data_IF_379188105033
#
_entry.id   IF_379188105033
#
_cell.length_a   1.000
_cell.length_b   1.000
_cell.length_c   1.000
_cell.angle_alpha   90.00
_cell.angle_beta   90.00
_cell.angle_gamma   90.00
#
_symmetry.space_group_name_H-M   'P 1'
#
loop_
_entity.id
_entity.type
_entity.pdbx_description
1 polymer ?
#
# COMPACT_ATOMS: atom_id res chain seq x y z
N UNK A 1 -49.64 -14.08 -33.51
CA UNK A 1 -47.86 -14.53 -33.88
C UNK A 1 -47.72 -12.64 -33.77
N UNK A 2 -48.03 -11.50 -33.96
CA UNK A 2 -47.00 -10.39 -34.54
C UNK A 2 -46.49 -9.75 -32.53
N UNK A 3 -46.85 -10.49 -31.39
CA UNK A 3 -46.41 -9.60 -30.57
C UNK A 3 -44.66 -10.35 -30.35
N UNK A 4 -44.22 -11.40 -30.39
CA UNK A 4 -43.20 -12.62 -30.59
C UNK A 4 -41.81 -10.94 -31.20
N UNK A 5 -42.15 -11.07 -32.38
CA UNK A 5 -41.03 -10.37 -33.04
C UNK A 5 -40.88 -8.77 -32.47
N UNK A 6 -41.44 -8.09 -32.17
CA UNK A 6 -41.68 -7.14 -31.14
C UNK A 6 -40.17 -7.02 -30.15
N UNK A 7 -40.39 -8.15 -29.31
CA UNK A 7 -39.58 -8.49 -27.96
C UNK A 7 -38.61 -8.45 -28.83
N UNK A 8 -38.01 -9.53 -29.85
CA UNK A 8 -36.97 -9.82 -29.93
C UNK A 8 -36.24 -8.48 -30.89
N UNK A 9 -36.74 -7.64 -31.22
CA UNK A 9 -36.67 -6.47 -31.86
C UNK A 9 -35.92 -5.53 -30.62
N UNK A 10 -36.73 -5.60 -29.36
CA UNK A 10 -36.33 -4.68 -28.51
C UNK A 10 -35.10 -4.99 -27.69
N UNK A 11 -35.19 -6.45 -27.50
CA UNK A 11 -34.05 -6.76 -26.89
C UNK A 11 -32.84 -7.02 -27.78
N UNK A 12 -32.83 -6.84 -28.98
CA UNK A 12 -31.67 -6.81 -29.93
C UNK A 12 -30.83 -5.22 -30.20
N UNK A 13 -31.84 -4.49 -30.36
CA UNK A 13 -31.70 -2.87 -30.31
C UNK A 13 -30.93 -2.67 -28.71
N UNK A 14 -31.71 -2.88 -27.43
CA UNK A 14 -30.79 -2.88 -26.09
C UNK A 14 -29.30 -3.77 -25.79
N UNK A 15 -29.18 -4.61 -26.39
CA UNK A 15 -27.84 -5.09 -26.45
C UNK A 15 -27.07 -4.70 -27.71
N UNK A 16 -27.46 -3.66 -28.62
CA UNK A 16 -26.51 -2.92 -29.22
C UNK A 16 -25.88 -1.58 -28.69
N UNK A 17 -26.59 -1.19 -27.94
CA UNK A 17 -26.98 0.35 -27.36
C UNK A 17 -25.66 0.36 -26.00
N UNK A 18 -25.21 -1.20 -26.27
CA UNK A 18 -24.32 -1.65 -24.94
C UNK A 18 -23.09 -2.45 -25.79
N UNK A 19 -22.87 -2.13 -27.43
CA UNK A 19 -21.82 -2.10 -27.63
C UNK A 19 -20.69 -1.25 -27.08
N UNK A 20 -19.88 -1.30 -26.22
CA UNK A 20 -18.91 0.27 -25.98
C UNK A 20 -18.25 0.46 -27.28
N UNK A 21 -18.74 1.78 -27.39
CA UNK A 21 -18.08 2.38 -28.77
C UNK A 21 -16.46 1.96 -28.44
N UNK A 22 -15.49 1.58 -29.63
CA UNK A 22 -14.35 1.68 -29.31
C UNK A 22 -13.75 3.08 -29.22
N UNK A 23 -14.21 4.05 -28.47
CA UNK A 23 -13.64 5.14 -27.84
C UNK A 23 -12.32 4.69 -28.35
N UNK A 24 -11.22 5.53 -28.93
CA UNK A 24 -10.24 5.40 -28.66
C UNK A 24 -9.55 5.33 -27.65
N UNK A 25 -8.82 4.27 -26.91
CA UNK A 25 -8.58 3.93 -25.41
C UNK A 25 -7.20 4.84 -25.46
N UNK A 26 -7.27 6.51 -24.84
CA UNK A 26 -6.56 7.07 -24.23
C UNK A 26 -6.37 6.60 -22.92
N UNK A 27 -6.17 5.30 -22.81
CA UNK A 27 -5.60 4.58 -22.00
C UNK A 27 -4.35 4.23 -22.20
N UNK A 28 -3.91 4.37 -23.24
CA UNK A 28 -2.37 4.04 -24.25
C UNK A 28 -1.68 4.76 -23.63
N UNK A 29 -1.74 5.80 -23.22
CA UNK A 29 -0.93 6.78 -23.03
C UNK A 29 -0.12 6.93 -21.73
N UNK A 30 -1.45 7.32 -20.64
CA UNK A 30 -1.30 6.94 -19.23
C UNK A 30 -0.60 5.34 -18.43
N UNK A 31 -0.94 4.71 -19.35
CA UNK A 31 -0.35 3.34 -19.08
C UNK A 31 1.21 3.29 -19.88
N UNK A 32 1.48 4.36 -20.12
CA UNK A 32 3.29 4.52 -20.77
C UNK A 32 3.95 5.18 -19.36
N UNK A 33 3.79 4.73 -18.23
CA UNK A 33 4.00 5.13 -17.14
C UNK A 33 4.52 4.27 -16.59
N UNK A 34 5.79 4.29 -16.18
CA UNK A 34 7.14 3.13 -15.22
C UNK A 34 6.83 1.92 -15.51
N UNK A 35 7.57 1.23 -16.33
CA UNK A 35 7.37 -0.31 -15.89
C UNK A 35 7.77 -0.52 -14.28
N UNK A 36 6.97 -1.29 -13.36
CA UNK A 36 6.76 -0.85 -11.97
C UNK A 36 7.77 -1.91 -11.95
N UNK A 37 8.55 -1.68 -10.93
CA UNK A 37 10.00 -2.25 -10.36
C UNK A 37 9.81 -3.48 -10.12
N UNK A 38 10.59 -4.48 -10.19
CA UNK A 38 10.28 -6.34 -10.05
C UNK A 38 9.89 -6.22 -8.67
N UNK A 39 10.39 -5.08 -7.59
CA UNK A 39 10.33 -5.33 -6.15
C UNK A 39 8.58 -4.69 -5.99
N UNK A 40 8.43 -3.89 -6.50
CA UNK A 40 6.78 -3.36 -6.41
C UNK A 40 6.09 -4.31 -6.70
N UNK A 41 6.32 -5.06 -7.94
CA UNK A 41 5.37 -6.34 -8.29
C UNK A 41 5.73 -7.39 -6.84
N UNK A 42 6.27 -7.72 -6.39
CA UNK A 42 6.75 -8.75 -5.27
C UNK A 42 6.02 -8.05 -4.34
N UNK A 43 6.03 -7.10 -3.33
CA UNK A 43 5.08 -5.95 -2.33
C UNK A 43 3.99 -5.99 -2.59
N UNK A 44 3.37 -5.68 -3.46
CA UNK A 44 2.38 -5.86 -4.08
C UNK A 44 1.69 -7.13 -4.19
N UNK A 45 2.10 -8.20 -4.70
CA UNK A 45 1.75 -9.95 -4.28
C UNK A 45 2.03 -9.81 -2.39
N UNK A 46 2.62 -9.24 -2.03
CA UNK A 46 2.69 -9.90 -0.56
C UNK A 46 1.66 -9.24 0.21
N UNK A 47 1.13 -8.04 0.03
CA UNK A 47 0.55 -7.45 0.14
C UNK A 47 -1.14 -8.15 -0.20
N UNK A 48 -1.40 -8.53 -1.54
CA UNK A 48 -2.74 -9.63 -2.14
C UNK A 48 -2.47 -10.66 -1.18
N UNK A 49 -1.47 -11.06 -0.79
CA UNK A 49 -1.74 -12.25 0.44
C UNK A 49 -1.76 -11.75 1.84
N UNK A 50 -1.15 -10.71 2.40
CA UNK A 50 -1.57 -10.85 3.74
C UNK A 50 -3.37 -10.31 3.72
N UNK A 51 -3.77 -9.75 2.45
CA UNK A 51 -5.47 -9.40 2.39
C UNK A 51 -6.21 -10.66 2.63
N UNK A 52 -6.07 -11.53 1.99
CA UNK A 52 -6.39 -13.05 1.88
C UNK A 52 -6.11 -13.51 2.56
N UNK A 53 -5.17 -13.75 3.63
CA UNK A 53 -5.09 -14.75 4.69
C UNK A 53 -5.79 -13.97 6.13
N UNK A 54 -5.86 -12.72 5.51
CA UNK A 54 -6.45 -11.96 6.96
C UNK A 54 -7.44 -10.86 6.53
N UNK A 55 -8.67 -12.23 6.25
CA UNK A 55 -9.87 -10.82 5.15
C UNK A 55 -11.02 -10.38 6.12
N UNK A 56 -10.54 -10.95 7.58
CA UNK A 56 -11.66 -9.99 8.40
C UNK A 56 -10.38 -9.21 9.28
N UNK A 57 -9.25 -9.01 9.12
CA UNK A 57 -8.27 -8.23 10.31
C UNK A 57 -8.93 -6.24 9.88
N UNK A 58 -8.58 -6.32 11.04
CA UNK A 58 -9.31 -4.53 11.16
C UNK A 58 -8.06 -3.50 10.92
N UNK A 59 -7.11 -4.53 10.25
CA UNK A 59 -5.77 -3.68 9.72
C UNK A 59 -5.37 -3.11 8.27
N UNK A 60 -4.94 -2.02 7.94
CA UNK A 60 -4.83 -1.58 5.87
C UNK A 60 -3.30 -1.99 6.31
N UNK A 61 -2.72 -2.46 5.57
CA UNK A 61 -1.06 -2.94 5.37
C UNK A 61 -1.02 -2.88 3.67
N UNK A 62 0.09 -1.15 3.66
CA UNK A 62 0.66 -1.33 2.49
C UNK A 62 2.10 -1.24 2.50
N UNK A 63 2.79 -1.82 1.68
CA UNK A 63 3.91 -1.69 1.54
C UNK A 63 4.66 -1.22 0.16
N UNK A 64 5.59 -0.43 0.24
CA UNK A 64 6.24 0.56 -0.61
C UNK A 64 7.96 -0.03 -0.59
N UNK A 65 8.44 -0.17 -1.40
CA UNK A 65 10.17 0.23 -1.70
C UNK A 65 10.86 1.86 -1.46
N UNK A 66 11.96 1.95 -1.19
CA UNK A 66 12.49 3.21 -1.12
C UNK A 66 13.67 3.10 -1.34
N UNK A 67 13.73 3.48 -3.11
CA UNK A 67 14.96 3.14 -3.51
C UNK A 67 16.52 4.16 -3.06
N UNK A 68 17.53 3.50 -2.76
CA UNK A 68 18.63 5.05 -2.37
C UNK A 68 19.01 5.91 -3.82
N UNK A 69 18.22 5.57 -4.50
CA UNK A 69 18.76 6.82 -5.35
C UNK A 69 17.17 7.61 -5.72
N UNK A 70 16.37 8.84 -5.36
CA UNK A 70 16.01 9.87 -6.24
C UNK A 70 17.05 10.48 -6.72
N UNK A 71 17.14 9.73 -8.15
CA UNK A 71 17.65 10.58 -9.24
C UNK A 71 19.15 10.44 -9.31
N UNK A 72 19.21 9.32 -10.23
CA UNK A 72 20.28 9.97 -11.43
C UNK A 72 19.92 10.74 -12.42
N UNK A 73 20.01 11.69 -12.67
CA UNK A 73 19.77 13.19 -13.52
C UNK A 73 19.79 12.39 -14.58
N UNK A 74 18.53 11.82 -15.52
CA UNK A 74 18.46 11.87 -16.77
C UNK A 74 17.64 13.12 -17.17
N UNK A 75 18.21 14.58 -17.83
CA UNK A 75 17.74 15.24 -18.69
C UNK A 75 16.70 15.81 -17.49
N UNK A 76 17.51 17.31 -16.88
CA UNK A 76 16.64 18.33 -16.94
C UNK A 76 15.05 18.25 -16.89
N UNK A 77 14.39 17.79 -16.07
CA UNK A 77 12.75 18.13 -16.67
C UNK A 77 11.49 17.06 -15.79
N UNK A 78 11.99 16.10 -15.23
CA UNK A 78 11.29 15.23 -14.68
C UNK A 78 11.67 14.71 -12.97
N UNK A 79 12.05 15.74 -12.26
CA UNK A 79 12.47 15.17 -10.73
C UNK A 79 11.20 14.46 -10.44
N UNK A 80 10.92 13.34 -10.29
CA UNK A 80 9.67 12.92 -9.65
C UNK A 80 10.53 12.75 -8.38
N UNK A 81 9.79 13.56 -7.69
CA UNK A 81 9.95 13.87 -6.25
C UNK A 81 8.95 12.61 -5.66
N UNK A 82 10.14 11.39 -5.44
CA UNK A 82 9.17 10.25 -4.29
C UNK A 82 8.50 11.82 -2.97
N UNK A 83 7.20 11.43 -3.08
CA UNK A 83 6.67 12.39 -1.83
C UNK A 83 6.68 11.16 -0.71
N UNK A 84 8.17 11.19 0.03
CA UNK A 84 8.26 10.36 1.39
C UNK A 84 7.40 11.32 2.01
N UNK A 85 6.64 10.33 2.57
CA UNK A 85 5.49 10.71 3.79
C UNK A 85 6.02 11.86 4.58
N UNK A 86 5.34 12.65 4.54
CA UNK A 86 5.59 14.09 6.04
C UNK A 86 5.81 13.09 6.92
N UNK A 87 5.40 12.26 7.31
CA UNK A 87 5.67 11.67 8.82
C UNK A 87 7.20 10.47 8.85
N UNK A 88 7.55 9.99 7.79
CA UNK A 88 9.11 9.79 7.95
C UNK A 88 10.05 11.23 8.57
N UNK A 89 9.77 12.38 7.96
CA UNK A 89 10.38 13.41 8.60
C UNK A 89 10.22 13.78 9.52
N UNK A 90 9.28 13.73 10.40
CA UNK A 90 8.62 13.68 11.45
C UNK A 90 9.44 12.73 12.54
N UNK A 91 10.21 11.82 11.99
CA UNK A 91 10.34 10.30 12.94
C UNK A 91 12.12 10.89 13.70
N UNK A 92 11.99 10.87 14.71
CA UNK A 92 13.21 11.35 15.61
C UNK A 92 14.07 10.85 14.84
N UNK A 93 15.18 11.71 14.38
CA UNK A 93 16.63 11.21 13.27
C UNK A 93 16.51 11.64 12.02
N UNK A 94 15.65 12.24 11.94
CA UNK A 94 15.58 12.34 10.23
C UNK A 94 15.95 10.99 9.56
N UNK A 95 15.40 9.76 10.37
CA UNK A 95 15.57 8.32 9.18
C UNK A 95 14.81 8.27 7.79
N UNK A 96 15.97 8.61 6.91
CA UNK A 96 15.03 8.39 5.33
C UNK A 96 15.35 6.87 5.09
N UNK A 97 14.47 6.15 5.05
CA UNK A 97 14.58 4.90 5.03
C UNK A 97 15.07 4.53 3.59
N UNK A 98 16.06 4.73 3.22
CA UNK A 98 16.85 4.49 1.72
C UNK A 98 17.25 2.72 1.51
N UNK A 99 16.96 2.03 0.42
CA UNK A 99 16.68 0.46 0.59
C UNK A 99 16.08 -0.17 1.43
N UNK A 100 15.17 0.16 1.90
CA UNK A 100 14.38 -0.24 3.05
C UNK A 100 13.05 -0.93 2.62
N UNK A 101 12.15 -1.65 3.20
CA UNK A 101 10.70 -1.41 2.90
C UNK A 101 9.93 -0.86 3.77
N UNK A 102 9.05 0.24 3.46
CA UNK A 102 8.41 0.81 4.33
C UNK A 102 7.24 0.10 4.37
N UNK A 103 6.32 0.06 5.87
CA UNK A 103 5.29 -1.02 6.26
C UNK A 103 4.27 -0.04 6.55
N UNK A 104 3.38 0.53 5.95
CA UNK A 104 2.25 1.80 6.54
C UNK A 104 1.11 0.64 6.85
N UNK A 105 1.14 0.51 8.28
CA UNK A 105 -0.18 -0.28 9.11
C UNK A 105 -1.32 1.10 9.42
N UNK A 106 -2.72 0.68 9.28
CA UNK A 106 -3.66 1.27 9.64
C UNK A 106 -4.65 0.99 10.22
N UNK A 107 -4.94 0.82 11.43
CA UNK A 107 -6.61 0.56 12.03
C UNK A 107 -7.18 1.14 11.48
N UNK A 108 -8.48 -0.07 11.07
CA UNK A 108 -9.71 0.91 10.22
C UNK A 108 -10.99 0.70 10.73
N UNK A 109 -10.85 0.02 12.17
CA UNK A 109 -12.15 -0.09 13.17
C UNK A 109 -11.76 0.52 14.05
N UNK A 110 -10.41 1.62 14.38
CA UNK A 110 -10.28 2.19 15.91
C UNK A 110 -10.49 1.18 17.18
N UNK A 111 -9.83 -0.11 16.95
CA UNK A 111 -9.31 -1.18 17.61
C UNK A 111 -8.13 -0.99 18.83
N UNK A 112 -7.05 -0.18 18.41
CA UNK A 112 -6.27 0.35 19.11
C UNK A 112 -6.01 1.72 19.63
N UNK A 113 -7.07 2.15 19.43
CA UNK A 113 -7.01 3.98 19.57
C UNK A 113 -7.49 4.03 21.54
N UNK A 114 -8.04 2.23 22.01
CA UNK A 114 -7.99 2.54 23.20
C UNK A 114 -7.25 1.79 24.24
N UNK A 115 -6.18 1.58 23.63
CA UNK A 115 -4.43 0.96 24.06
C UNK A 115 -3.82 1.66 24.41
N UNK A 116 -3.47 1.20 25.61
CA UNK A 116 -2.53 1.84 26.26
C UNK A 116 -0.99 1.27 26.48
N UNK A 117 0.24 2.25 26.30
CA UNK A 117 1.78 1.44 26.81
C UNK A 117 1.60 0.27 26.02
N UNK A 118 2.14 -0.55 27.39
CA UNK A 118 2.37 -1.82 27.04
C UNK A 118 1.66 -2.69 26.16
N UNK A 119 0.20 -2.89 26.29
CA UNK A 119 -0.71 -3.63 25.49
C UNK A 119 -0.58 -2.95 24.16
N UNK A 120 -0.61 -1.81 23.75
CA UNK A 120 -0.07 -1.76 22.03
C UNK A 120 0.92 -1.53 21.61
N UNK A 121 2.18 -1.86 22.55
CA UNK A 121 3.60 -2.27 21.64
C UNK A 121 3.31 -3.60 21.90
N UNK A 122 3.03 -4.65 22.48
CA UNK A 122 2.97 -5.91 22.45
C UNK A 122 2.03 -6.34 21.13
N UNK A 123 1.20 -5.40 21.01
CA UNK A 123 0.65 -6.01 19.61
C UNK A 123 0.92 -5.76 18.20
N UNK A 124 1.50 -3.90 18.43
CA UNK A 124 2.42 -3.96 17.41
C UNK A 124 3.41 -4.96 17.00
N UNK A 125 4.37 -5.39 18.00
CA UNK A 125 5.30 -5.81 17.65
C UNK A 125 4.46 -7.04 16.71
N UNK A 126 3.59 -8.22 17.69
CA UNK A 126 3.29 -9.60 16.64
C UNK A 126 2.57 -9.10 15.83
N UNK A 127 2.35 -7.99 15.35
CA UNK A 127 1.45 -7.52 14.15
C UNK A 127 2.45 -7.31 13.15
N UNK A 128 3.23 -6.74 13.22
CA UNK A 128 4.74 -6.44 12.38
C UNK A 128 5.35 -7.79 12.19
N UNK A 129 5.49 -8.74 12.96
CA UNK A 129 6.08 -9.89 12.85
C UNK A 129 5.39 -10.88 12.10
N UNK A 130 3.87 -11.01 12.40
CA UNK A 130 3.01 -11.93 11.11
C UNK A 130 3.07 -10.89 9.63
N UNK A 131 3.09 -9.68 9.72
CA UNK A 131 3.55 -9.11 8.41
C UNK A 131 4.76 -9.28 7.66
N UNK A 132 5.64 -9.59 8.30
CA UNK A 132 6.78 -9.37 8.42
C UNK A 132 7.01 -11.11 7.09
N UNK A 133 6.33 -11.76 8.08
CA UNK A 133 5.95 -13.11 7.16
C UNK A 133 6.04 -13.18 6.00
N UNK A 134 5.32 -11.97 5.13
CA UNK A 134 4.54 -12.54 3.71
C UNK A 134 5.72 -11.66 3.05
N UNK A 135 6.76 -11.10 3.63
CA UNK A 135 8.22 -10.12 3.13
C UNK A 135 9.48 -10.54 3.14
N UNK A 136 9.25 -11.84 3.60
CA UNK A 136 11.08 -12.12 4.51
C UNK A 136 11.51 -13.30 3.31
N UNK A 137 10.79 -13.42 2.48
CA UNK A 137 11.54 -13.57 0.68
C UNK A 137 12.22 -12.31 0.38
N UNK A 138 11.80 -11.11 0.65
CA UNK A 138 12.14 -10.00 -0.20
C UNK A 138 13.42 -9.27 1.20
N UNK A 139 13.17 -9.35 2.28
CA UNK A 139 13.85 -8.79 3.42
C UNK A 139 14.95 -9.69 4.14
N UNK A 140 16.29 -9.71 4.00
CA UNK A 140 17.25 -10.40 4.33
C UNK A 140 16.92 -10.38 6.18
N UNK A 141 16.58 -9.12 6.39
CA UNK A 141 16.48 -8.91 7.91
C UNK A 141 15.60 -7.86 8.63
N UNK A 142 14.79 -8.08 9.33
CA UNK A 142 13.39 -7.12 9.74
C UNK A 142 14.29 -5.97 10.32
N UNK A 143 15.32 -6.07 11.31
CA UNK A 143 15.65 -4.81 12.28
C UNK A 143 16.34 -3.48 10.97
N UNK A 144 16.95 -4.55 10.18
CA UNK A 144 17.60 -3.74 9.11
C UNK A 144 17.10 -3.02 7.93
N UNK A 145 16.54 -4.22 7.42
CA UNK A 145 15.48 -3.87 6.06
C UNK A 145 14.16 -3.68 6.43
N UNK A 146 13.22 -3.63 7.48
CA UNK A 146 12.28 -2.72 7.20
C UNK A 146 12.31 -1.89 8.19
N UNK A 147 11.22 -0.93 7.80
CA UNK A 147 11.14 0.59 8.58
C UNK A 147 9.20 0.38 8.40
N UNK A 148 8.51 0.48 10.04
CA UNK A 148 6.76 0.21 9.87
C UNK A 148 6.26 1.80 10.58
N UNK A 149 4.94 2.12 9.96
CA UNK A 149 4.81 3.15 10.96
C UNK A 149 2.99 2.68 11.19
N UNK A 150 2.74 2.63 12.33
CA UNK A 150 1.72 2.34 13.00
C UNK A 150 0.29 3.39 13.28
N UNK A 151 -0.51 3.72 12.45
CA UNK A 151 -1.58 4.46 12.57
C UNK A 151 -2.91 4.00 13.26
N UNK A 152 -3.70 5.03 14.26
CA UNK A 152 -5.12 4.93 14.72
C UNK A 152 -6.09 4.88 12.91
N UNK A 153 -7.13 5.03 13.30
CA UNK A 153 -8.24 5.19 12.25
C UNK A 153 -8.31 6.41 12.26
N UNK A 154 -7.90 7.44 12.54
CA UNK A 154 -8.31 8.96 12.58
C UNK A 154 -6.93 9.32 11.62
N UNK A 155 -5.71 8.52 11.55
CA UNK A 155 -4.54 8.59 10.89
C UNK A 155 -3.59 9.68 11.96
N UNK A 156 -4.17 8.96 13.22
CA UNK A 156 -2.37 9.20 14.22
C UNK A 156 -1.83 8.28 14.24
N UNK A 157 -0.50 9.15 14.46
CA UNK A 157 0.73 8.31 14.40
C UNK A 157 0.72 7.18 16.48
N UNK A 158 0.32 5.79 16.10
CA UNK A 158 0.19 5.23 17.52
C UNK A 158 1.91 4.43 17.64
N UNK A 159 2.68 4.43 16.80
CA UNK A 159 4.20 3.88 17.36
C UNK A 159 4.72 3.86 15.64
N UNK A 160 6.10 3.53 15.82
CA UNK A 160 6.86 3.35 14.58
C UNK A 160 8.02 2.19 14.85
N UNK A 161 8.43 1.56 13.90
CA UNK A 161 9.90 0.75 14.03
C UNK A 161 10.99 0.79 13.06
N UNK A 162 12.11 1.08 13.51
CA UNK A 162 13.22 1.12 12.89
C UNK A 162 14.34 0.52 13.38
N UNK A 163 15.38 0.39 12.71
CA UNK A 163 16.76 -0.04 13.39
C UNK A 163 16.60 -1.46 14.76
N UNK A 164 15.56 -2.23 14.56
CA UNK A 164 15.08 -3.12 15.14
C UNK A 164 14.85 -2.79 16.52
N UNK A 165 13.75 -1.36 16.40
CA UNK A 165 13.94 -0.77 17.87
C UNK A 165 11.82 -0.57 17.72
N UNK A 166 11.36 -0.54 18.41
CA UNK A 166 9.93 -0.48 18.80
C UNK A 166 9.82 0.90 19.65
N UNK A 167 8.98 1.74 18.82
CA UNK A 167 8.79 3.47 19.36
C UNK A 167 7.15 3.66 19.96
N UNK A 168 6.75 3.57 20.77
CA UNK A 168 5.42 4.22 20.49
C UNK A 168 5.34 5.62 20.78
N UNK A 169 4.21 6.00 20.16
CA UNK A 169 4.20 7.95 19.95
C UNK A 169 3.46 8.10 21.16
N UNK A 170 4.35 8.95 22.10
CA UNK A 170 4.09 9.48 23.69
C UNK A 170 2.12 10.17 23.23
N UNK A 171 1.20 10.27 23.30
CA UNK A 171 -0.02 10.94 23.41
C UNK A 171 -0.50 12.13 24.22
#
# INVERSE_FOLDING_TARGET
>A
MRARGLLVAFLLGVCLCFVPDPGHGEIRTALRREQASSMDVELLKAQVRYMMYNPAAYLSVNFHYMPAHVGDVGDVGDVVAIEVPSTLRALPGNIIPLNKIYVLIRDTRGVFSSRTGVDLLDQFKRTLENIYSYVDDLATDMDSDIVAEFYSQEGIILGYFSQGEYHLWER
#
